data_IF_504703356218
#
_entry.id   IF_504703356218
#
_cell.length_a   1.000
_cell.length_b   1.000
_cell.length_c   1.000
_cell.angle_alpha   90.00
_cell.angle_beta   90.00
_cell.angle_gamma   90.00
#
_symmetry.space_group_name_H-M   'P 1'
#
loop_
_entity.id
_entity.type
_entity.pdbx_description
1 polymer ?
#
# COMPACT_ATOMS: atom_id res chain seq x y z
N UNK A 1 -1.74 18.22 -23.96
CA UNK A 1 -2.89 17.59 -23.57
C UNK A 1 -1.91 16.80 -21.97
N UNK A 2 -2.78 17.49 -20.95
CA UNK A 2 -2.01 16.96 -19.32
C UNK A 2 -3.06 16.14 -19.43
N UNK A 3 -2.21 14.77 -18.72
CA UNK A 3 -2.19 13.69 -18.18
C UNK A 3 -2.77 13.85 -16.60
N UNK A 4 -3.92 13.83 -16.32
CA UNK A 4 -4.07 14.10 -15.06
C UNK A 4 -4.25 12.80 -14.03
N UNK A 5 -3.31 11.95 -13.84
CA UNK A 5 -3.04 10.87 -12.84
C UNK A 5 -3.45 11.25 -11.71
N UNK A 6 -4.78 10.59 -11.08
CA UNK A 6 -5.35 10.88 -10.00
C UNK A 6 -4.14 10.13 -8.53
N UNK A 7 -4.01 11.17 -7.90
CA UNK A 7 -3.01 10.89 -6.88
C UNK A 7 -3.77 10.22 -5.48
N UNK A 8 -3.65 9.28 -5.06
CA UNK A 8 -3.91 8.99 -3.12
C UNK A 8 -3.68 9.31 -2.33
N UNK A 9 -4.58 9.75 -1.31
CA UNK A 9 -4.03 10.41 -0.29
C UNK A 9 -4.03 9.17 1.45
N UNK A 10 -3.33 9.66 1.84
CA UNK A 10 -3.22 8.50 3.76
C UNK A 10 -3.27 9.50 4.28
N UNK A 11 -4.24 9.48 5.22
CA UNK A 11 -3.74 10.70 6.34
C UNK A 11 -3.12 9.27 7.67
N UNK A 12 -2.11 9.62 8.15
CA UNK A 12 -1.69 8.96 9.50
C UNK A 12 -2.13 9.62 10.59
N UNK A 13 -2.23 9.49 12.03
CA UNK A 13 -2.53 10.41 12.85
C UNK A 13 -1.54 11.43 13.24
N UNK A 14 -0.44 11.81 12.68
CA UNK A 14 0.35 12.80 12.25
C UNK A 14 -0.42 13.80 11.61
N UNK A 15 -0.71 14.95 12.23
CA UNK A 15 -1.22 16.19 11.87
C UNK A 15 -0.92 17.12 10.44
N UNK A 16 -0.03 16.42 10.06
CA UNK A 16 0.81 17.12 8.74
C UNK A 16 1.29 16.27 7.30
N UNK A 17 0.56 16.10 6.54
CA UNK A 17 1.18 15.64 5.13
C UNK A 17 1.09 14.10 4.73
N UNK A 18 0.18 13.73 4.31
CA UNK A 18 0.24 12.28 3.86
C UNK A 18 0.66 11.85 2.50
N UNK A 19 1.51 10.64 2.77
CA UNK A 19 2.26 10.48 1.74
C UNK A 19 1.12 10.45 0.58
N UNK A 20 1.81 11.06 -0.79
CA UNK A 20 1.08 11.09 -2.52
C UNK A 20 1.33 10.06 -3.31
N UNK A 21 0.21 8.82 -3.02
CA UNK A 21 1.36 8.09 -4.14
C UNK A 21 0.80 8.26 -5.27
N UNK A 22 1.97 7.82 -6.54
CA UNK A 22 1.11 8.16 -7.94
C UNK A 22 1.36 6.59 -8.28
N UNK A 23 -0.01 6.08 -9.33
CA UNK A 23 0.32 4.91 -9.78
C UNK A 23 0.19 4.68 -10.99
N UNK A 24 1.32 3.38 -11.26
CA UNK A 24 1.76 3.17 -12.75
C UNK A 24 0.67 2.41 -13.68
N UNK A 25 -0.39 3.22 -14.16
CA UNK A 25 -1.70 2.63 -14.75
C UNK A 25 -1.32 2.39 -16.11
N UNK A 26 -0.37 2.68 -16.70
CA UNK A 26 0.43 1.97 -17.83
C UNK A 26 0.89 0.79 -17.97
N UNK A 27 1.68 0.40 -16.73
CA UNK A 27 2.77 -0.24 -16.34
C UNK A 27 1.89 -1.67 -15.82
N UNK A 28 0.87 -0.93 -14.60
CA UNK A 28 0.42 -2.61 -13.72
C UNK A 28 -0.90 -1.77 -13.47
N UNK A 29 -1.93 -1.52 -14.63
CA UNK A 29 -3.02 -1.45 -14.56
C UNK A 29 -4.00 -1.86 -13.49
N UNK A 30 -4.23 -3.14 -13.52
CA UNK A 30 -4.99 -4.21 -12.98
C UNK A 30 -4.32 -3.64 -11.01
N UNK A 31 -3.42 -3.79 -10.87
CA UNK A 31 -2.60 -3.52 -9.75
C UNK A 31 -2.81 -2.00 -9.11
N UNK A 32 -3.03 -1.05 -9.80
CA UNK A 32 -3.40 0.45 -9.41
C UNK A 32 -4.71 0.29 -9.60
N UNK A 33 -5.43 -0.32 -10.43
CA UNK A 33 -6.90 -0.30 -10.01
C UNK A 33 -7.34 -0.80 -8.98
N UNK A 34 -7.10 -1.98 -8.37
CA UNK A 34 -7.09 -2.69 -7.04
C UNK A 34 -6.89 -1.58 -5.84
N UNK A 35 -5.54 -0.95 -5.85
CA UNK A 35 -5.39 -0.12 -4.69
C UNK A 35 -6.12 1.13 -4.80
N UNK A 36 -6.31 1.99 -6.01
CA UNK A 36 -7.33 3.30 -6.45
C UNK A 36 -8.71 2.42 -5.82
N UNK A 37 -9.15 1.76 -5.96
CA UNK A 37 -10.65 1.10 -5.49
C UNK A 37 -10.82 1.28 -3.85
N UNK A 38 -9.81 0.28 -3.57
CA UNK A 38 -9.80 0.28 -2.10
C UNK A 38 -9.13 1.81 -1.19
N UNK A 39 -8.69 2.60 -2.12
CA UNK A 39 -8.68 4.20 -0.85
C UNK A 39 -9.77 4.46 -1.40
N UNK A 40 -10.82 4.50 -1.93
CA UNK A 40 -11.54 5.05 -2.19
C UNK A 40 -13.31 4.26 -1.66
N UNK A 41 -12.74 3.14 -1.01
CA UNK A 41 -13.79 2.42 -0.15
C UNK A 41 -15.33 2.23 -1.39
N UNK A 42 -15.61 2.29 -2.20
CA UNK A 42 -16.64 2.57 -3.00
C UNK A 42 -17.11 1.04 -3.30
N UNK A 43 -16.17 -0.24 -2.86
CA UNK A 43 -16.54 -1.21 -3.66
C UNK A 43 -17.22 -2.37 -2.14
N UNK A 44 -18.41 -2.88 -2.28
CA UNK A 44 -18.87 -3.45 -0.77
C UNK A 44 -18.75 -5.02 -2.01
N UNK A 45 -18.49 -6.24 -1.39
CA UNK A 45 -18.72 -7.06 -1.94
C UNK A 45 -19.61 -8.57 -0.71
N UNK A 46 -20.43 -8.71 -1.24
CA UNK A 46 -20.95 -10.17 -0.50
C UNK A 46 -19.91 -11.25 0.63
N UNK A 47 -19.12 -11.62 0.07
CA UNK A 47 -18.11 -11.78 1.35
C UNK A 47 -17.90 -11.59 2.31
N UNK A 48 -17.69 -10.23 2.56
CA UNK A 48 -16.82 -9.11 3.73
C UNK A 48 -18.38 -8.69 3.77
N UNK A 49 -19.41 -8.11 3.35
CA UNK A 49 -20.54 -7.51 3.75
C UNK A 49 -20.37 -5.64 4.24
N UNK A 50 -19.04 -5.18 3.38
CA UNK A 50 -18.84 -4.24 4.25
C UNK A 50 -17.81 -3.64 3.13
N UNK A 51 -17.57 -2.38 3.07
CA UNK A 51 -17.17 -1.37 1.82
C UNK A 51 -15.42 -2.17 2.66
N UNK A 52 -14.93 -2.19 1.08
CA UNK A 52 -13.39 -2.49 0.50
C UNK A 52 -12.58 -1.35 1.03
N UNK A 53 -11.76 -0.83 2.01
CA UNK A 53 -11.35 0.30 1.92
C UNK A 53 -10.00 0.23 3.32
N UNK A 54 -8.93 1.05 2.73
CA UNK A 54 -7.83 0.92 3.48
C UNK A 54 -7.80 2.04 5.02
N UNK A 55 -9.61 2.63 5.06
CA UNK A 55 -9.16 3.64 6.01
C UNK A 55 -9.79 2.64 7.43
N UNK A 56 -8.96 2.74 7.98
CA UNK A 56 -9.16 1.97 9.37
C UNK A 56 -8.14 1.46 9.50
N UNK A 57 -7.54 0.99 8.40
CA UNK A 57 -6.80 0.04 8.67
C UNK A 57 -5.06 0.41 9.26
N UNK A 58 -4.33 -0.36 9.35
CA UNK A 58 -3.09 -0.35 9.87
C UNK A 58 -1.97 -0.26 9.41
N UNK A 59 -0.59 0.26 9.07
CA UNK A 59 0.72 -0.53 9.02
C UNK A 59 1.15 -0.91 10.09
N UNK A 60 1.09 -2.68 10.13
CA UNK A 60 1.14 -3.54 11.17
C UNK A 60 2.78 -4.14 11.06
N UNK A 61 3.62 -3.75 9.80
CA UNK A 61 4.80 -4.28 10.02
C UNK A 61 6.08 -3.02 9.59
N UNK A 62 6.85 -2.93 10.37
CA UNK A 62 7.29 -1.54 9.72
C UNK A 62 8.97 -2.30 10.23
N UNK A 63 9.82 -2.08 9.49
CA UNK A 63 11.05 -2.92 9.42
C UNK A 63 12.27 -1.72 8.86
N UNK A 64 12.97 -1.15 9.73
CA UNK A 64 13.89 0.79 9.52
C UNK A 64 14.92 -0.50 8.51
N UNK A 65 14.72 0.46 7.41
CA UNK A 65 15.82 0.81 5.84
C UNK A 65 15.22 -0.59 5.32
N UNK A 66 13.98 -0.94 5.29
CA UNK A 66 13.49 -1.67 4.50
C UNK A 66 12.06 -1.19 3.63
N UNK A 67 11.23 -1.32 4.71
CA UNK A 67 10.00 -1.03 4.25
C UNK A 67 8.83 -1.09 5.42
N UNK A 68 8.04 -0.12 5.07
CA UNK A 68 6.33 0.08 6.06
C UNK A 68 5.94 -0.81 5.35
N UNK A 69 5.16 -1.94 5.97
CA UNK A 69 3.69 -2.66 4.92
C UNK A 69 2.11 -2.59 6.09
N UNK A 70 1.41 -2.22 4.94
CA UNK A 70 0.00 -2.43 5.52
C UNK A 70 -0.92 -2.88 4.43
N UNK A 71 -2.65 -2.32 4.60
CA UNK A 71 -3.15 -2.59 3.78
C UNK A 71 -3.96 -4.58 3.97
N UNK A 72 -3.82 -4.49 5.06
CA UNK A 72 -4.89 -5.51 5.74
C UNK A 72 -5.77 -4.75 6.28
N UNK A 73 -6.83 -5.31 5.72
CA UNK A 73 -8.35 -4.24 5.51
C UNK A 73 -9.36 -5.29 6.04
N UNK A 74 -8.78 -6.58 6.45
CA UNK A 74 -9.96 -7.61 7.01
C UNK A 74 -9.76 -8.11 8.59
N UNK A 75 -8.27 -8.33 9.04
CA UNK A 75 -7.85 -8.97 9.87
C UNK A 75 -7.50 -8.28 11.00
N UNK A 76 -6.51 -6.49 10.25
CA UNK A 76 -5.95 -5.31 10.71
C UNK A 76 -4.52 -5.62 11.27
N UNK A 77 -4.30 -7.59 10.84
CA UNK A 77 -2.65 -7.86 12.08
C UNK A 77 -1.76 -8.49 10.99
N UNK A 78 -2.22 -8.49 9.98
CA UNK A 78 -1.01 -8.76 8.92
C UNK A 78 -1.42 -10.16 8.28
N UNK A 79 -2.26 -10.67 8.75
CA UNK A 79 -2.89 -12.26 8.55
C UNK A 79 -4.29 -11.97 7.14
N UNK A 80 -4.85 -10.87 7.40
CA UNK A 80 -5.87 -10.95 6.11
C UNK A 80 -5.28 -10.00 4.82
N UNK A 81 -6.37 -9.75 4.03
CA UNK A 81 -6.95 -8.47 2.75
C UNK A 81 -7.79 -9.63 2.29
N UNK A 82 -7.88 -8.33 0.91
CA UNK A 82 -9.31 -8.86 -0.02
C UNK A 82 -9.21 -7.77 -0.92
N UNK A 83 -8.72 -8.86 -2.62
CA UNK A 83 -8.57 -7.45 -3.41
C UNK A 83 -10.37 -7.44 -3.92
N UNK A 84 -10.16 -5.88 -4.85
CA UNK A 84 -11.69 -5.90 -5.70
C UNK A 84 -11.97 -6.79 -6.41
N UNK A 85 -10.92 -7.79 -6.94
CA UNK A 85 -10.92 -9.08 -7.88
C UNK A 85 -11.60 -10.52 -7.15
N UNK A 86 -11.59 -9.95 -5.99
CA UNK A 86 -11.67 -11.28 -4.51
C UNK A 86 -10.24 -11.42 -3.91
N UNK A 87 -10.64 -12.71 -3.11
CA UNK A 87 -9.85 -12.79 -1.96
C UNK A 87 -8.44 -12.83 -2.45
N UNK A 88 -8.03 -13.48 -3.54
CA UNK A 88 -6.77 -13.01 -4.20
C UNK A 88 -6.60 -12.72 -5.71
N UNK A 89 -5.64 -12.53 -6.12
CA UNK A 89 -5.64 -11.99 -7.94
C UNK A 89 -3.82 -12.21 -8.38
N UNK A 90 -3.63 -12.55 -9.23
CA UNK A 90 -2.19 -13.32 -9.87
C UNK A 90 -1.10 -11.95 -9.95
N UNK A 91 0.05 -12.05 -9.57
CA UNK A 91 1.00 -11.15 -10.21
C UNK A 91 0.98 -10.74 -11.66
N UNK A 92 0.85 -9.34 -11.92
CA UNK A 92 0.58 -8.91 -13.18
C UNK A 92 1.65 -8.99 -13.95
N UNK A 93 2.83 -8.03 -13.57
CA UNK A 93 4.50 -8.18 -14.10
C UNK A 93 5.47 -7.60 -13.40
N UNK A 94 6.66 -7.89 -13.73
CA UNK A 94 7.60 -7.39 -12.72
C UNK A 94 8.63 -6.59 -13.72
N UNK A 95 8.12 -5.53 -14.24
CA UNK A 95 8.66 -4.46 -15.37
C UNK A 95 9.38 -3.49 -14.22
N UNK A 96 8.92 -3.55 -13.59
CA UNK A 96 9.77 -2.04 -12.38
C UNK A 96 10.35 -2.92 -11.44
N UNK A 97 11.67 -2.27 -11.13
CA UNK A 97 12.23 -3.16 -9.81
C UNK A 97 12.56 -2.61 -8.86
N UNK A 98 12.48 -2.74 -7.72
CA UNK A 98 13.17 -2.24 -6.26
C UNK A 98 13.93 -1.52 -6.09
N UNK A 99 14.29 -0.59 -6.92
CA UNK A 99 15.30 -0.05 -6.98
C UNK A 99 15.72 1.34 -6.40
N UNK A 100 15.04 1.69 -5.55
CA UNK A 100 14.87 3.32 -4.61
C UNK A 100 13.80 3.15 -3.92
N UNK A 101 13.87 4.35 -2.76
CA UNK A 101 13.21 4.26 -1.74
C UNK A 101 11.59 4.75 -2.51
N UNK A 102 10.55 4.42 -1.69
CA UNK A 102 9.65 4.98 -1.96
C UNK A 102 8.30 4.36 -2.94
N UNK A 103 8.61 2.91 -3.11
CA UNK A 103 8.01 2.32 -4.54
C UNK A 103 7.07 1.97 -3.53
N UNK A 104 5.69 2.35 -4.05
CA UNK A 104 4.86 1.17 -3.98
C UNK A 104 4.57 -0.36 -4.66
N UNK A 105 4.65 -1.23 -3.49
CA UNK A 105 4.80 -2.82 -4.07
C UNK A 105 3.75 -3.95 -3.21
N UNK A 106 3.25 -4.55 -3.99
CA UNK A 106 2.09 -6.04 -3.37
C UNK A 106 2.91 -6.53 -2.21
N UNK A 107 2.60 -6.70 -1.30
CA UNK A 107 2.81 -7.86 -0.16
C UNK A 107 2.10 -9.10 -0.39
N UNK A 108 2.69 -10.64 -0.80
CA UNK A 108 2.39 -11.54 -0.77
C UNK A 108 2.61 -12.82 -0.52
N UNK A 109 2.30 -13.48 -0.29
CA UNK A 109 2.34 -15.04 0.47
C UNK A 109 2.76 -16.17 -0.47
N UNK A 110 3.61 -16.06 -1.76
CA UNK A 110 4.39 -16.27 -2.85
C UNK A 110 3.65 -15.56 -4.07
N UNK A 111 4.14 -16.49 -5.40
CA UNK A 111 3.51 -16.30 -6.31
C UNK A 111 1.85 -16.29 -6.56
N UNK A 112 1.55 -14.82 -7.41
CA UNK A 112 0.01 -14.93 -7.70
C UNK A 112 -1.31 -14.91 -6.39
N UNK A 113 -0.87 -14.36 -5.21
CA UNK A 113 -1.23 -14.52 -3.99
C UNK A 113 -1.52 -12.82 -3.56
N UNK A 114 -1.50 -12.01 -4.58
CA UNK A 114 -1.68 -10.32 -4.74
C UNK A 114 -3.23 -10.58 -3.16
N UNK A 115 -3.58 -9.62 -2.96
CA UNK A 115 -4.56 -8.96 -1.86
C UNK A 115 -4.87 -7.81 -2.05
N UNK A 116 -5.09 -6.78 -0.80
CA UNK A 116 -4.77 -5.28 -0.73
C UNK A 116 -3.86 -5.29 -0.01
N UNK A 117 -2.69 -5.96 0.64
CA UNK A 117 -1.62 -5.67 1.16
C UNK A 117 -0.46 -5.24 0.56
N UNK A 118 0.18 -4.38 0.86
CA UNK A 118 1.27 -3.57 0.52
C UNK A 118 2.25 -3.42 1.03
N UNK A 119 3.44 -2.81 0.48
CA UNK A 119 4.43 -1.99 1.45
C UNK A 119 4.80 -0.91 0.82
N UNK A 120 5.51 0.12 1.39
CA UNK A 120 6.27 1.20 0.54
C UNK A 120 7.84 1.05 0.97
N UNK A 121 8.62 0.83 0.22
CA UNK A 121 10.02 0.96 0.01
C UNK A 121 10.42 1.93 0.92
N UNK A 122 11.21 1.65 1.60
CA UNK A 122 12.36 3.03 2.51
C UNK A 122 13.83 2.45 1.55
N UNK A 123 14.16 2.16 1.25
CA UNK A 123 15.92 2.11 0.48
C UNK A 123 15.56 0.83 -0.74
N UNK A 124 16.61 0.90 -1.63
CA UNK A 124 16.59 -0.25 -2.74
C UNK A 124 16.33 -1.67 -2.15
N UNK A 125 15.43 -2.36 -2.59
CA UNK A 125 15.31 -3.68 -2.27
C UNK A 125 15.43 -4.69 -3.24
N UNK A 126 16.20 -4.91 -4.31
CA UNK A 126 16.47 -6.06 -5.11
C UNK A 126 16.10 -7.36 -5.06
N UNK A 127 16.67 -7.93 -4.02
CA UNK A 127 15.78 -9.23 -3.82
C UNK A 127 14.33 -9.39 -3.74
N UNK A 128 13.59 -8.44 -3.75
CA UNK A 128 12.24 -8.62 -4.14
C UNK A 128 11.80 -8.48 -5.60
N UNK A 129 12.56 -8.28 -6.66
CA UNK A 129 12.62 -8.22 -7.99
C UNK A 129 12.55 -9.40 -8.23
N UNK A 130 10.93 -9.74 -9.06
CA UNK A 130 10.57 -10.97 -9.79
C UNK A 130 9.88 -11.42 -8.74
N UNK A 131 9.50 -10.64 -7.77
CA UNK A 131 8.58 -11.78 -6.64
C UNK A 131 7.62 -11.06 -6.25
N UNK A 132 7.76 -9.25 -6.31
CA UNK A 132 6.35 -8.44 -6.02
C UNK A 132 6.16 -7.49 -7.03
N UNK A 133 5.01 -6.86 -7.40
CA UNK A 133 4.72 -6.51 -8.16
C UNK A 133 4.85 -4.67 -7.84
N UNK A 134 5.40 -4.00 -8.22
CA UNK A 134 5.49 -2.26 -8.08
C UNK A 134 4.47 -1.94 -9.10
N UNK A 135 3.58 -1.23 -8.58
CA UNK A 135 2.23 -0.33 -9.15
C UNK A 135 2.08 0.91 -8.48
N UNK A 136 3.24 1.37 -8.04
CA UNK A 136 3.44 3.09 -8.12
C UNK A 136 4.47 3.47 -7.13
N UNK A 137 4.95 4.90 -6.68
CA UNK A 137 5.55 5.57 -5.94
C UNK A 137 4.88 6.11 -5.22
N UNK A 138 5.31 6.97 -3.99
CA UNK A 138 5.37 8.27 -3.09
C UNK A 138 5.84 9.13 -3.75
N UNK A 139 5.27 10.36 -4.33
CA UNK A 139 5.65 11.19 -5.48
C UNK A 139 5.78 13.13 -4.16
N UNK A 140 4.83 12.74 -3.17
CA UNK A 140 4.96 13.36 -1.82
C UNK A 140 4.49 12.89 -0.75
N UNK A 141 4.92 13.79 0.19
CA UNK A 141 5.29 13.39 1.66
C UNK A 141 6.26 12.23 2.53
N UNK A 142 6.93 12.31 1.52
CA UNK A 142 8.22 11.24 1.92
C UNK A 142 8.62 10.93 3.41
N UNK A 143 8.65 12.65 4.11
CA UNK A 143 8.78 12.44 5.64
C UNK A 143 7.93 11.93 6.07
N UNK A 144 6.53 11.53 5.73
CA UNK A 144 5.88 10.49 6.80
C UNK A 144 6.37 9.19 6.34
N UNK A 145 6.65 9.05 5.68
CA UNK A 145 7.21 7.50 5.19
C UNK A 145 8.93 7.46 5.74
N UNK A 146 9.26 8.28 6.11
CA UNK A 146 10.63 8.03 7.02
C UNK A 146 9.95 8.37 8.51
N UNK A 147 9.36 9.06 9.07
CA UNK A 147 8.72 8.91 10.55
C UNK A 147 8.30 7.66 10.25
N UNK A 148 7.39 6.92 9.41
CA UNK A 148 6.72 5.94 9.93
C UNK A 148 7.72 4.37 10.20
N UNK A 149 9.24 4.44 9.15
CA UNK A 149 10.03 3.87 9.20
C UNK A 149 10.57 3.77 10.63
N UNK A 150 10.54 4.82 11.40
CA UNK A 150 11.79 5.36 12.45
C UNK A 150 11.11 4.84 13.62
N UNK A 151 9.62 4.48 13.68
CA UNK A 151 9.00 4.22 15.29
C UNK A 151 9.23 3.22 16.26
N UNK A 152 9.49 3.14 17.17
CA UNK A 152 9.47 2.12 18.01
C UNK A 152 8.31 0.69 17.31
N UNK A 153 9.38 -0.80 17.21
CA UNK A 153 8.42 -1.50 17.11
C UNK A 153 8.95 -2.13 18.18
N UNK A 154 8.00 -3.71 18.18
CA UNK A 154 8.39 -4.86 19.34
C UNK A 154 9.30 -6.10 18.56
N UNK A 155 9.75 -7.18 19.16
CA UNK A 155 10.12 -8.05 17.97
C UNK A 155 9.87 -8.74 16.88
N UNK A 156 8.31 -8.31 16.96
CA UNK A 156 7.95 -8.89 15.67
C UNK A 156 7.69 -8.10 14.65
N UNK A 157 8.20 -6.47 14.73
CA UNK A 157 8.38 -5.42 13.45
C UNK A 157 7.08 -4.83 13.95
N UNK A 158 6.24 -5.32 14.85
CA UNK A 158 4.89 -4.34 15.05
C UNK A 158 5.02 -2.49 15.72
N UNK A 159 4.61 -1.60 15.20
CA UNK A 159 4.65 -0.30 15.83
C UNK A 159 4.44 -0.95 16.97
N UNK A 160 4.77 -0.39 18.04
CA UNK A 160 4.63 0.00 19.20
C UNK A 160 2.96 1.31 19.36
N UNK A 161 3.36 2.35 19.04
CA UNK A 161 2.09 3.02 18.86
C UNK A 161 1.27 2.78 17.38
N UNK A 162 0.21 2.38 16.86
CA UNK A 162 -0.99 1.95 15.78
C UNK A 162 -0.47 2.87 15.15
N UNK A 163 -0.08 2.71 13.49
CA UNK A 163 0.01 3.82 12.33
C UNK A 163 -1.17 3.54 11.83
N UNK A 164 -2.21 3.91 11.76
CA UNK A 164 -3.84 3.89 11.65
C UNK A 164 -3.40 4.79 10.19
N UNK A 165 -4.71 4.41 9.18
CA UNK A 165 -4.74 5.07 8.10
C UNK A 165 -6.37 5.72 8.29
N UNK A 166 -6.37 6.66 8.92
CA UNK A 166 -7.19 7.49 9.35
C UNK A 166 -8.59 7.85 8.09
N UNK A 167 -7.76 8.07 7.29
CA UNK A 167 -8.24 8.77 6.22
C UNK A 167 -7.73 8.63 4.52
N UNK A 168 -8.19 7.91 3.51
CA UNK A 168 -7.91 7.72 2.35
C UNK A 168 -8.68 8.16 1.09
N UNK A 169 -8.20 8.30 -0.16
CA UNK A 169 -9.31 8.50 -1.13
C UNK A 169 -8.60 9.32 -2.54
N UNK A 170 -9.03 9.55 -3.11
CA UNK A 170 -8.24 10.52 -4.84
C UNK A 170 -8.48 11.73 -4.38
N UNK A 171 -7.12 12.58 -4.74
CA UNK A 171 -7.04 13.89 -5.12
C UNK A 171 -7.99 14.10 -5.51
N UNK A 172 -8.83 15.25 -5.44
CA UNK A 172 -9.68 16.25 -6.63
C UNK A 172 -8.51 16.82 -6.84
N UNK A 173 -8.23 17.27 -8.02
CA UNK A 173 -7.57 18.29 -8.88
C UNK A 173 -8.11 19.92 -8.37
#
# INVERSE_FOLDING_TARGET
TSSSDPHVKFHTQCTLFAPHPQLYDDIAPLTAANFRFLAQGTKITPAINRPLTFCGSFFHRVIRNFMVQGGDITHFNGLGGYSIYGRLFKDENFAVLHDRAYLLSMANAGPHTNSSQFFITTKPCPHLNGKHVVFGEVCGGHHVVDYMQNVPTDTLFRPRQPLLVQECGLLSD
#
